data_IF_831468381778
#
_entry.id   IF_831468381778
#
_cell.length_a   1.000
_cell.length_b   1.000
_cell.length_c   1.000
_cell.angle_alpha   90.00
_cell.angle_beta   90.00
_cell.angle_gamma   90.00
#
_symmetry.space_group_name_H-M   'P 1'
#
loop_
_entity.id
_entity.type
_entity.pdbx_description
1 polymer ?
#
# COMPACT_ATOMS: atom_id res chain seq x y z
N UNK A 1 -8.28 13.30 -10.11
CA UNK A 1 -7.84 12.88 -8.80
C UNK A 1 -7.92 11.68 -9.10
N UNK A 2 -7.01 10.75 -8.90
CA UNK A 2 -7.33 9.26 -8.47
C UNK A 2 -7.93 8.83 -7.07
N UNK A 3 -7.58 10.55 -6.03
CA UNK A 3 -7.60 10.24 -4.58
C UNK A 3 -8.85 10.30 -4.10
N UNK A 4 -10.16 10.63 -5.60
CA UNK A 4 -11.45 10.58 -5.17
C UNK A 4 -12.35 9.23 -5.62
N UNK A 5 -11.36 8.11 -5.93
CA UNK A 5 -11.84 7.11 -6.02
C UNK A 5 -11.40 6.01 -5.26
N UNK A 6 -10.15 6.13 -5.08
CA UNK A 6 -8.88 5.46 -4.31
C UNK A 6 -7.54 5.58 -3.94
N UNK A 7 -8.15 6.52 -2.66
CA UNK A 7 -6.73 6.77 -2.07
C UNK A 7 -5.88 5.82 -1.36
N UNK A 8 -6.26 4.83 -1.40
CA UNK A 8 -5.40 3.82 -1.04
C UNK A 8 -5.54 2.80 -2.16
N UNK A 9 -4.01 2.64 -3.22
CA UNK A 9 -4.34 1.60 -4.41
C UNK A 9 -4.18 0.56 -4.09
N UNK A 10 -3.65 0.28 -3.03
CA UNK A 10 -3.08 -1.15 -2.52
C UNK A 10 -4.16 -2.15 -3.15
N UNK A 11 -5.23 -1.88 -2.99
CA UNK A 11 -5.95 -3.11 -3.31
C UNK A 11 -6.62 -3.47 -4.74
N UNK A 12 -6.30 -2.03 -5.58
CA UNK A 12 -6.58 -2.55 -7.38
C UNK A 12 -5.03 -2.77 -7.47
N UNK A 13 -3.94 -2.09 -6.86
CA UNK A 13 -2.94 -3.44 -7.37
C UNK A 13 -2.85 -4.92 -7.34
N UNK A 14 -2.85 -5.14 -6.14
CA UNK A 14 -3.15 -6.63 -5.53
C UNK A 14 -4.10 -7.10 -6.82
N UNK A 15 -5.10 -7.02 -7.48
CA UNK A 15 -6.14 -6.80 -8.55
C UNK A 15 -5.18 -6.99 -9.78
N UNK A 16 -4.55 -6.52 -10.16
CA UNK A 16 -4.14 -6.17 -11.39
C UNK A 16 -2.80 -6.79 -11.60
N UNK A 17 -2.10 -7.18 -10.35
CA UNK A 17 -1.05 -8.12 -10.29
C UNK A 17 -1.40 -9.09 -10.39
N UNK A 18 -2.14 -9.71 -10.16
CA UNK A 18 -3.34 -11.10 -9.89
C UNK A 18 -3.66 -11.47 -11.61
N UNK A 19 -4.26 -10.42 -12.40
CA UNK A 19 -5.03 -10.36 -13.81
C UNK A 19 -3.81 -10.57 -14.24
N UNK A 20 -2.22 -10.24 -14.51
CA UNK A 20 -1.33 -9.97 -14.87
C UNK A 20 -0.49 -11.33 -14.75
N UNK A 21 -0.57 -12.02 -13.54
CA UNK A 21 0.03 -12.69 -13.10
C UNK A 21 -0.49 -13.54 -11.87
N UNK A 22 -1.98 -14.59 -12.48
CA UNK A 22 -2.97 -15.73 -11.89
C UNK A 22 -2.17 -16.93 -11.11
N UNK A 23 -1.09 -17.22 -11.70
CA UNK A 23 -0.38 -18.10 -10.91
C UNK A 23 0.79 -18.18 -10.18
N UNK A 24 1.02 -16.35 -10.00
CA UNK A 24 2.21 -16.57 -9.32
C UNK A 24 1.83 -15.69 -7.76
N UNK A 25 2.08 -16.23 -6.67
CA UNK A 25 1.88 -15.89 -5.58
C UNK A 25 2.29 -14.20 -5.03
N UNK A 26 1.59 -13.51 -4.77
CA UNK A 26 2.43 -12.48 -3.77
C UNK A 26 3.22 -12.85 -3.56
N UNK A 27 4.12 -11.90 -3.10
CA UNK A 27 5.17 -12.15 -2.27
C UNK A 27 4.96 -10.93 -0.79
N UNK A 28 4.68 -9.74 -1.56
CA UNK A 28 4.71 -8.42 -0.32
C UNK A 28 3.76 -7.50 -0.87
N UNK A 29 3.82 -6.87 -0.02
CA UNK A 29 2.72 -5.30 -1.10
C UNK A 29 3.59 -4.23 0.23
N UNK A 30 3.93 -3.89 0.09
CA UNK A 30 3.85 -2.52 1.02
C UNK A 30 3.20 -0.87 0.35
N UNK A 31 2.68 -0.36 1.51
CA UNK A 31 1.33 0.74 1.21
C UNK A 31 2.09 1.69 1.91
N UNK A 32 2.73 3.48 1.83
CA UNK A 32 2.84 4.12 1.99
C UNK A 32 1.46 5.40 2.07
N UNK A 33 1.10 5.47 3.42
CA UNK A 33 0.42 7.25 3.66
C UNK A 33 1.27 7.82 3.45
N UNK A 34 0.84 9.33 3.03
CA UNK A 34 1.17 10.39 3.48
C UNK A 34 1.16 11.14 4.46
N UNK A 35 0.12 10.11 5.68
CA UNK A 35 0.16 10.46 7.44
C UNK A 35 -1.58 10.35 7.50
N UNK A 36 -1.57 10.57 8.63
CA UNK A 36 -2.53 10.55 9.14
C UNK A 36 -2.85 11.45 10.45
N UNK A 37 -3.81 12.53 10.13
CA UNK A 37 -3.54 13.36 11.55
C UNK A 37 -5.10 12.66 12.35
N UNK A 38 -4.94 12.84 13.52
CA UNK A 38 -6.23 12.14 14.83
C UNK A 38 -6.39 13.58 15.53
N UNK A 39 -7.01 14.22 14.73
CA UNK A 39 -7.41 15.20 15.93
C UNK A 39 -8.15 14.53 17.24
N UNK A 40 -7.98 15.47 18.24
CA UNK A 40 -8.42 15.26 19.73
C UNK A 40 -9.82 15.24 19.52
N UNK A 41 -10.53 13.87 19.08
CA UNK A 41 -11.72 13.72 18.67
C UNK A 41 -11.97 12.76 20.69
N UNK A 42 -11.76 13.78 21.52
CA UNK A 42 -12.50 13.48 22.73
C UNK A 42 -13.60 14.94 22.94
N UNK A 43 -13.54 16.06 22.16
CA UNK A 43 -14.46 17.21 22.36
C UNK A 43 -14.77 17.67 21.30
N UNK A 44 -15.86 17.07 20.60
CA UNK A 44 -17.39 18.34 20.66
C UNK A 44 -18.51 17.61 19.96
N UNK A 45 -19.37 17.19 20.34
CA UNK A 45 -20.73 17.11 19.83
C UNK A 45 -20.71 18.79 19.35
N UNK A 46 -21.46 18.83 17.74
CA UNK A 46 -22.27 19.81 18.02
C UNK A 46 -21.38 21.05 16.62
N UNK A 47 -21.38 21.06 15.56
CA UNK A 47 -21.44 21.82 14.66
C UNK A 47 -21.32 21.43 13.16
N UNK A 48 -22.69 21.08 12.57
CA UNK A 48 -22.68 20.21 11.20
C UNK A 48 -22.81 21.50 9.76
N UNK A 49 -21.49 21.59 9.20
CA UNK A 49 -21.81 22.32 8.24
C UNK A 49 -21.87 21.30 6.89
N UNK A 50 -22.25 21.56 5.89
CA UNK A 50 -21.76 20.98 4.08
C UNK A 50 -20.44 20.52 3.90
N UNK A 51 -19.62 21.53 4.89
CA UNK A 51 -18.19 21.22 4.22
C UNK A 51 -18.13 20.08 5.07
N UNK A 52 -18.44 20.25 6.28
CA UNK A 52 -18.09 19.14 6.68
C UNK A 52 -18.89 17.65 7.10
N UNK A 53 -19.99 17.58 6.35
CA UNK A 53 -20.54 16.63 5.72
C UNK A 53 -19.54 16.04 4.19
N UNK A 54 -19.48 16.82 3.66
CA UNK A 54 -18.39 16.76 1.95
C UNK A 54 -17.56 16.43 1.95
N UNK A 55 -16.97 16.73 3.63
CA UNK A 55 -15.55 16.45 3.78
C UNK A 55 -15.90 15.35 4.53
N UNK A 56 -16.69 14.97 5.08
CA UNK A 56 -16.92 13.56 5.10
C UNK A 56 -17.40 12.63 4.97
N UNK A 57 -17.79 12.64 3.47
CA UNK A 57 -18.20 11.95 2.45
C UNK A 57 -17.05 11.34 1.61
N UNK A 58 -16.32 12.82 1.05
CA UNK A 58 -15.19 12.72 0.51
C UNK A 58 -14.34 11.71 1.51
N UNK A 59 -13.79 12.36 2.78
CA UNK A 59 -12.41 11.20 3.71
C UNK A 59 -13.80 9.88 3.76
N UNK A 60 -14.74 9.31 3.73
CA UNK A 60 -15.64 8.69 3.99
C UNK A 60 -15.05 7.92 2.84
N UNK A 61 -15.36 8.20 1.18
CA UNK A 61 -15.19 7.88 0.34
C UNK A 61 -13.06 7.51 0.00
N UNK A 62 -12.54 8.41 0.63
CA UNK A 62 -11.03 8.50 0.42
C UNK A 62 -10.31 7.51 1.91
N UNK A 63 -11.41 6.53 2.81
CA UNK A 63 -10.75 5.99 3.82
C UNK A 63 -9.65 4.98 3.44
N UNK A 64 -8.55 5.33 3.82
CA UNK A 64 -7.67 4.75 3.66
C UNK A 64 -7.13 3.26 4.55
N UNK A 65 -7.96 3.73 5.93
CA UNK A 65 -8.03 2.46 6.82
C UNK A 65 -9.03 1.73 6.34
N UNK A 66 -9.92 1.68 5.65
CA UNK A 66 -11.02 0.64 5.41
C UNK A 66 -10.14 -0.35 4.35
N UNK A 67 -9.59 0.27 3.55
CA UNK A 67 -8.45 -0.83 2.79
C UNK A 67 -7.75 -1.42 3.62
N UNK A 68 -7.04 -0.82 4.92
CA UNK A 68 -5.84 -1.10 5.13
C UNK A 68 -6.27 -2.37 6.46
N UNK A 69 -7.59 -2.39 6.78
CA UNK A 69 -8.40 -3.41 7.51
C UNK A 69 -8.54 -4.55 7.15
N UNK A 70 -9.36 -4.40 5.78
CA UNK A 70 -9.40 -5.54 5.11
C UNK A 70 -8.41 -6.27 4.00
N UNK A 71 -6.97 -5.77 4.21
CA UNK A 71 -6.03 -6.38 3.56
C UNK A 71 -5.11 -6.94 4.70
N UNK A 72 -4.81 -6.29 5.82
CA UNK A 72 -4.41 -6.81 7.19
C UNK A 72 -5.57 -8.15 7.49
N UNK A 73 -6.53 -8.29 7.19
CA UNK A 73 -7.66 -9.16 7.67
C UNK A 73 -7.58 -10.43 6.88
N UNK A 74 -7.19 -10.58 5.27
CA UNK A 74 -7.36 -11.18 4.59
C UNK A 74 -6.26 -11.69 4.00
N UNK A 75 -4.96 -11.32 3.63
CA UNK A 75 -3.75 -11.68 3.25
C UNK A 75 -3.11 -12.21 4.56
N UNK A 76 -2.27 -13.19 3.89
CA UNK A 76 -1.30 -14.04 4.60
C UNK A 76 -0.39 -13.05 5.57
N UNK A 77 0.12 -13.96 6.98
CA UNK A 77 0.61 -12.64 7.85
C UNK A 77 2.23 -12.74 6.72
N UNK A 78 3.13 -11.32 6.98
CA UNK A 78 3.98 -10.83 6.58
C UNK A 78 3.92 -10.55 5.06
N UNK A 79 2.62 -10.54 4.40
CA UNK A 79 2.20 -10.03 2.68
C UNK A 79 1.81 -8.83 2.91
N UNK A 80 1.49 -7.92 4.00
CA UNK A 80 1.19 -6.63 4.17
C UNK A 80 1.37 -6.02 5.01
N UNK A 81 2.61 -4.28 4.46
CA UNK A 81 2.64 -3.39 5.65
C UNK A 81 2.55 -2.12 5.35
N UNK A 82 1.24 -1.37 5.80
CA UNK A 82 1.72 0.14 5.79
C UNK A 82 2.28 0.43 6.80
N UNK A 83 2.74 1.58 6.28
CA UNK A 83 3.37 2.47 6.81
C UNK A 83 2.15 3.88 6.97
N UNK A 84 2.21 4.42 7.83
CA UNK A 84 1.29 5.80 7.68
C UNK A 84 1.57 6.63 8.67
N UNK A 85 2.39 7.23 8.80
CA UNK A 85 2.55 8.43 10.25
C UNK A 85 1.11 8.74 10.68
N UNK A 86 1.37 9.15 11.92
CA UNK A 86 0.41 10.31 13.10
C UNK A 86 1.15 11.61 13.00
N UNK A 87 0.69 12.27 12.16
CA UNK A 87 0.85 13.36 12.12
C UNK A 87 0.55 14.40 13.13
N UNK A 88 1.01 15.56 14.07
CA UNK A 88 0.61 16.37 15.32
C UNK A 88 -0.12 17.03 14.62
N UNK A 89 -0.11 18.09 13.50
CA UNK A 89 -0.85 19.02 12.99
C UNK A 89 -1.21 18.79 11.69
N UNK A 90 -2.47 19.22 11.56
CA UNK A 90 -3.68 18.84 10.83
C UNK A 90 -3.30 20.10 9.36
N UNK A 91 -1.82 19.37 8.52
CA UNK A 91 -1.32 20.14 7.30
C UNK A 91 -2.28 20.14 5.90
N UNK A 92 -2.05 20.99 4.88
CA UNK A 92 -3.60 21.25 4.26
C UNK A 92 -2.24 20.44 3.18
N UNK A 93 -2.90 20.39 1.57
CA UNK A 93 -2.08 19.44 0.75
C UNK A 93 -1.70 20.33 -0.12
N UNK A 94 -1.81 21.75 0.01
CA UNK A 94 -1.18 22.43 -0.92
C UNK A 94 -0.55 23.61 0.07
N UNK A 95 0.19 23.06 1.47
CA UNK A 95 1.19 23.30 2.10
C UNK A 95 3.22 23.27 1.30
N UNK A 96 3.46 24.37 1.20
CA UNK A 96 4.93 24.47 0.87
C UNK A 96 5.67 25.18 1.35
N UNK A 97 5.38 25.51 2.66
CA UNK A 97 6.92 26.05 3.53
C UNK A 97 7.85 25.27 4.32
N UNK A 98 9.40 25.17 3.42
CA UNK A 98 10.18 24.91 3.74
C UNK A 98 9.90 23.94 5.54
N UNK A 99 9.61 25.25 6.19
CA UNK A 99 9.26 25.20 7.96
C UNK A 99 8.67 23.27 8.29
N UNK A 100 6.85 23.61 7.15
CA UNK A 100 6.34 22.50 7.64
C UNK A 100 6.62 21.42 7.10
N UNK A 101 7.56 21.31 5.76
CA UNK A 101 8.29 20.29 5.04
C UNK A 101 9.54 19.28 5.96
N UNK A 102 9.41 20.32 6.69
CA UNK A 102 11.19 19.91 7.74
C UNK A 102 10.31 19.34 8.53
N UNK A 103 9.09 19.58 9.51
CA UNK A 103 8.59 19.18 10.55
C UNK A 103 7.57 17.85 10.02
N UNK A 104 7.29 17.58 9.01
CA UNK A 104 7.08 16.46 7.67
C UNK A 104 7.92 15.28 8.10
N UNK A 105 8.91 15.75 7.77
CA UNK A 105 9.94 14.75 7.79
C UNK A 105 10.95 14.35 8.82
N UNK A 106 10.90 15.37 9.57
CA UNK A 106 11.26 14.83 11.29
C UNK A 106 10.11 13.97 11.98
N UNK A 107 8.93 13.83 11.61
CA UNK A 107 7.89 13.19 12.15
C UNK A 107 7.82 11.77 11.23
N UNK A 108 7.95 11.91 10.19
CA UNK A 108 8.37 10.66 9.35
C UNK A 108 9.48 9.80 9.81
N UNK A 109 10.67 10.48 10.19
CA UNK A 109 11.80 10.09 10.45
C UNK A 109 11.57 9.04 12.20
N UNK A 110 10.67 9.71 13.03
CA UNK A 110 10.70 9.58 14.34
C UNK A 110 9.29 8.29 14.14
N UNK A 111 8.84 8.32 13.21
CA UNK A 111 7.81 7.03 12.93
C UNK A 111 8.71 5.75 12.88
N UNK A 112 9.55 6.02 12.14
CA UNK A 112 10.44 5.04 11.11
C UNK A 112 11.44 4.53 12.46
N UNK A 113 11.69 5.29 13.55
CA UNK A 113 12.24 4.65 14.65
C UNK A 113 11.47 4.08 15.66
N UNK A 114 10.22 4.14 15.66
CA UNK A 114 9.58 3.68 16.85
C UNK A 114 9.06 2.45 15.75
N UNK A 115 9.02 2.17 14.61
CA UNK A 115 8.73 0.76 13.95
C UNK A 115 10.19 0.42 13.39
N UNK A 116 11.27 0.47 13.75
CA UNK A 116 12.41 -0.11 13.40
C UNK A 116 12.15 -1.84 12.73
N UNK A 117 11.34 -2.42 13.99
CA UNK A 117 11.02 -3.77 13.99
C UNK A 117 10.45 -4.24 12.76
N UNK A 118 9.35 -3.49 12.39
CA UNK A 118 8.86 -3.69 11.38
C UNK A 118 9.27 -3.13 10.22
N UNK A 119 10.43 -2.16 9.89
CA UNK A 119 11.30 -1.73 8.41
C UNK A 119 12.23 -3.09 8.76
N UNK A 120 12.82 -3.46 9.65
CA UNK A 120 13.84 -5.08 10.05
C UNK A 120 12.93 -6.11 9.37
N UNK A 121 11.88 -6.37 9.56
CA UNK A 121 10.82 -7.68 8.73
C UNK A 121 10.80 -7.42 7.41
N UNK A 122 10.03 -6.16 6.99
CA UNK A 122 9.54 -5.77 5.70
C UNK A 122 11.57 -5.79 4.65
N UNK A 123 12.48 -5.80 5.41
CA UNK A 123 13.61 -5.27 4.46
C UNK A 123 14.26 -6.74 4.36
N UNK A 124 14.26 -7.35 5.48
CA UNK A 124 14.16 -8.72 5.34
C UNK A 124 13.64 -9.64 4.27
N UNK A 125 12.66 -9.53 4.22
CA UNK A 125 11.38 -10.41 3.35
C UNK A 125 11.87 -9.78 2.09
N UNK A 126 11.49 -8.44 1.48
CA UNK A 126 12.19 -7.96 0.32
C UNK A 126 13.62 -8.08 -0.13
N UNK A 127 14.81 -8.49 0.65
CA UNK A 127 16.16 -8.64 0.14
C UNK A 127 16.37 -10.70 0.26
N UNK A 128 15.01 -11.27 0.42
CA UNK A 128 15.31 -12.56 -0.08
C UNK A 128 15.57 -12.92 -1.06
N UNK A 129 16.78 -13.94 -1.42
CA UNK A 129 16.88 -14.28 -2.84
C UNK A 129 15.85 -15.49 -3.48
N UNK A 130 15.52 -15.37 -4.50
CA UNK A 130 14.97 -16.37 -4.95
C UNK A 130 15.54 -18.06 -4.98
N UNK A 131 15.48 -18.97 -3.96
CA UNK A 131 15.73 -20.32 -3.71
C UNK A 131 16.46 -20.89 -5.40
N UNK A 132 17.22 -21.55 -5.12
CA UNK A 132 17.90 -22.46 -6.68
C UNK A 132 16.16 -23.27 -7.53
N UNK A 133 15.46 -23.49 -6.37
CA UNK A 133 14.52 -24.26 -6.61
C UNK A 133 13.46 -23.03 -7.43
N UNK A 134 13.26 -22.45 -6.84
CA UNK A 134 12.20 -21.35 -7.08
C UNK A 134 12.99 -21.22 -8.63
N UNK A 135 14.00 -20.10 -8.76
CA UNK A 135 14.95 -20.49 -10.08
C UNK A 135 14.84 -20.98 -10.85
N UNK A 136 14.67 -23.03 -10.92
CA UNK A 136 14.58 -23.85 -11.57
C UNK A 136 12.98 -23.41 -12.30
N UNK A 137 12.37 -23.70 -11.16
CA UNK A 137 10.67 -23.34 -11.45
C UNK A 137 10.38 -22.43 -12.69
N UNK A 138 10.78 -21.49 -12.43
CA UNK A 138 10.52 -20.40 -12.67
C UNK A 138 11.09 -20.58 -14.36
N UNK A 139 12.39 -20.98 -14.52
CA UNK A 139 12.87 -21.04 -15.53
C UNK A 139 11.96 -22.38 -16.32
N UNK A 140 11.69 -23.66 -15.64
CA UNK A 140 10.64 -24.50 -16.60
C UNK A 140 9.29 -23.85 -16.92
N UNK A 141 8.82 -22.99 -16.38
CA UNK A 141 7.75 -22.20 -16.72
C UNK A 141 7.79 -21.27 -17.79
N UNK A 142 8.79 -20.73 -17.76
CA UNK A 142 9.08 -19.79 -19.08
C UNK A 142 9.58 -20.23 -20.44
N UNK A 143 10.16 -21.58 -20.38
CA UNK A 143 10.38 -22.36 -21.44
C UNK A 143 8.97 -22.76 -21.54
N UNK A 144 7.92 -23.37 -20.94
CA UNK A 144 6.84 -24.07 -21.29
C UNK A 144 6.25 -22.93 -21.97
N UNK A 145 5.81 -21.87 -21.44
CA UNK A 145 5.16 -20.50 -21.69
C UNK A 145 5.55 -19.99 -23.30
N UNK A 146 7.09 -20.38 -23.61
CA UNK A 146 7.67 -20.22 -24.71
C UNK A 146 7.51 -21.27 -26.04
N UNK A 147 7.13 -22.33 -25.59
CA UNK A 147 7.09 -23.09 -26.58
C UNK A 147 5.69 -23.29 -27.04
N UNK A 148 4.60 -23.09 -25.72
CA UNK A 148 3.64 -23.09 -26.32
C UNK A 148 2.53 -22.33 -26.87
N UNK A 149 3.36 -21.18 -27.06
CA UNK A 149 3.27 -19.94 -28.25
C UNK A 149 3.89 -20.21 -29.84
N UNK A 150 4.51 -21.17 -29.74
CA UNK A 150 4.81 -21.67 -31.19
C UNK A 150 3.87 -22.60 -31.84
N UNK A 151 3.47 -22.57 -32.93
CA UNK A 151 2.82 -23.57 -34.11
C UNK A 151 3.59 -24.30 -34.23
N UNK A 152 3.86 -25.47 -33.42
CA UNK A 152 4.83 -26.67 -33.35
C UNK A 152 3.80 -27.75 -34.39
N UNK A 153 2.81 -27.58 -34.79
CA UNK A 153 2.36 -28.69 -35.53
C UNK A 153 1.62 -27.86 -37.16
N UNK A 154 2.49 -27.15 -37.79
CA UNK A 154 1.96 -27.31 -39.51
C UNK A 154 1.83 -28.81 -39.76
N UNK A 155 0.57 -29.24 -39.54
CA UNK A 155 0.50 -31.19 -40.17
C UNK A 155 1.42 -31.10 -41.30
N UNK A 156 2.27 -32.18 -40.99
CA UNK A 156 2.61 -33.20 -42.45
C UNK A 156 1.75 -33.39 -43.58
#
# INVERSE_FOLDING_TARGET
DGGLLLNNPSALAIHECKCLWPDVPLECIVSLGTGRYESDVRNTATHTSLKTKLSNVINSATDTEEVHVMLDGLLPPDTYFRFNPVIRENIPLDESRNEKLDQLQLEGLKYIERNEEKMKKLAKILSQEKTTLQKINDWIKLKTDMYEGLPFFSKL
#
